data_IF_880606820315
#
_entry.id   IF_880606820315
#
_cell.length_a   1.000
_cell.length_b   1.000
_cell.length_c   1.000
_cell.angle_alpha   90.00
_cell.angle_beta   90.00
_cell.angle_gamma   90.00
#
_symmetry.space_group_name_H-M   'P 1'
#
loop_
_entity.id
_entity.type
_entity.pdbx_description
1 polymer ?
#
# COMPACT_ATOMS: atom_id res chain seq x y z
N UNK A 1 -23.38 -43.52 -10.47
CA UNK A 1 -23.29 -42.47 -11.01
C UNK A 1 -24.00 -41.45 -9.70
N UNK A 2 -23.22 -40.30 -9.66
CA UNK A 2 -23.05 -39.47 -8.71
C UNK A 2 -21.86 -38.07 -8.96
N UNK A 3 -22.84 -36.93 -9.84
CA UNK A 3 -22.74 -35.88 -10.89
C UNK A 3 -21.96 -35.03 -9.37
N UNK A 4 -20.86 -34.78 -9.94
CA UNK A 4 -19.95 -33.51 -9.29
C UNK A 4 -20.22 -32.56 -10.03
N UNK A 5 -20.80 -31.83 -8.67
CA UNK A 5 -21.75 -30.60 -9.19
C UNK A 5 -20.45 -29.71 -9.67
N UNK A 6 -20.14 -29.02 -11.09
CA UNK A 6 -19.33 -27.65 -11.13
C UNK A 6 -19.69 -26.97 -10.48
N UNK A 7 -19.00 -26.30 -9.43
CA UNK A 7 -18.86 -25.15 -9.17
C UNK A 7 -18.58 -24.03 -9.87
N UNK A 8 -19.33 -23.03 -11.45
CA UNK A 8 -19.19 -22.49 -11.56
C UNK A 8 -19.27 -21.02 -10.90
N UNK A 9 -17.92 -20.80 -10.44
CA UNK A 9 -17.14 -19.76 -10.00
C UNK A 9 -17.38 -18.16 -11.26
N UNK A 10 -18.52 -17.42 -11.03
CA UNK A 10 -18.94 -16.47 -11.55
C UNK A 10 -17.51 -15.46 -10.82
N UNK A 11 -16.30 -15.55 -11.87
CA UNK A 11 -15.17 -14.38 -11.52
C UNK A 11 -15.92 -13.21 -12.11
N UNK A 12 -16.56 -12.50 -11.85
CA UNK A 12 -16.92 -11.01 -12.12
C UNK A 12 -15.70 -10.06 -11.53
N UNK A 13 -14.76 -9.70 -11.98
CA UNK A 13 -13.71 -8.66 -12.09
C UNK A 13 -12.08 -9.26 -12.49
N UNK A 14 -11.80 -9.54 -13.75
CA UNK A 14 -10.83 -9.16 -15.57
C UNK A 14 -10.44 -7.60 -14.73
N UNK A 15 -9.56 -7.63 -13.29
CA UNK A 15 -8.74 -6.46 -13.07
C UNK A 15 -7.79 -7.28 -13.29
N UNK A 16 -7.17 -6.73 -15.05
CA UNK A 16 -5.39 -7.15 -15.24
C UNK A 16 -4.76 -6.92 -14.42
N UNK A 17 -3.98 -8.03 -13.67
CA UNK A 17 -2.93 -7.75 -12.72
C UNK A 17 -1.73 -6.71 -13.64
N UNK A 18 -1.70 -5.78 -12.66
CA UNK A 18 -0.66 -4.45 -13.11
C UNK A 18 0.74 -5.04 -13.06
N UNK A 19 2.01 -4.87 -14.18
CA UNK A 19 2.97 -5.54 -14.54
C UNK A 19 3.78 -5.35 -12.69
N UNK A 20 3.96 -3.71 -12.27
CA UNK A 20 4.40 -4.40 -11.10
C UNK A 20 3.78 -5.07 -10.06
N UNK A 21 2.73 -5.40 -9.92
CA UNK A 21 1.80 -6.43 -9.04
C UNK A 21 2.32 -7.91 -9.23
N UNK A 22 3.11 -7.82 -10.96
CA UNK A 22 3.49 -9.49 -11.05
C UNK A 22 4.63 -9.70 -10.47
N UNK A 23 5.32 -8.46 -11.33
CA UNK A 23 6.99 -8.00 -11.09
C UNK A 23 7.12 -8.69 -9.50
N UNK A 24 6.66 -7.24 -8.58
CA UNK A 24 6.58 -7.65 -7.19
C UNK A 24 6.42 -9.23 -6.30
N UNK A 25 5.44 -9.78 -7.15
CA UNK A 25 4.92 -11.16 -6.76
C UNK A 25 6.03 -12.24 -7.05
N UNK A 26 6.93 -12.08 -8.59
CA UNK A 26 8.20 -13.05 -8.49
C UNK A 26 8.94 -12.75 -7.79
N UNK A 27 9.35 -11.40 -7.92
CA UNK A 27 11.10 -10.81 -6.83
C UNK A 27 10.72 -11.11 -5.58
N UNK A 28 9.86 -11.40 -5.16
CA UNK A 28 9.51 -11.72 -3.62
C UNK A 28 9.20 -13.16 -3.14
N UNK A 29 8.83 -14.12 -4.32
CA UNK A 29 8.84 -15.59 -4.21
C UNK A 29 9.79 -16.08 -3.28
N UNK A 30 9.65 -17.03 -2.87
CA UNK A 30 10.97 -18.11 -2.56
C UNK A 30 10.99 -19.73 -2.90
N UNK A 31 11.45 -20.27 -3.19
CA UNK A 31 11.65 -21.81 -3.65
C UNK A 31 10.28 -22.63 -2.79
N UNK A 32 9.81 -23.03 -3.28
CA UNK A 32 8.49 -23.66 -2.11
C UNK A 32 6.91 -23.04 -2.64
N UNK A 33 7.60 -21.93 -2.47
CA UNK A 33 6.20 -20.82 -2.60
C UNK A 33 5.02 -21.10 -3.62
N UNK A 34 3.93 -21.22 -3.18
CA UNK A 34 2.83 -21.42 -4.00
C UNK A 34 2.08 -19.99 -4.78
N UNK A 35 2.06 -20.27 -5.81
CA UNK A 35 1.72 -18.51 -6.48
C UNK A 35 -0.08 -18.82 -6.45
N UNK A 36 -0.54 -17.72 -6.44
CA UNK A 36 -1.98 -18.08 -6.84
C UNK A 36 -2.87 -18.64 -6.53
N UNK A 37 -2.60 -19.40 -5.18
CA UNK A 37 -3.38 -20.74 -4.59
C UNK A 37 -4.64 -20.14 -3.74
N UNK A 38 -5.57 -21.06 -4.64
CA UNK A 38 -7.12 -20.95 -3.99
C UNK A 38 -7.18 -21.11 -2.06
N UNK A 39 -7.29 -20.49 -1.21
CA UNK A 39 -7.50 -20.78 -0.22
C UNK A 39 -9.03 -20.11 0.65
N UNK A 40 -9.82 -21.21 0.97
CA UNK A 40 -10.95 -20.95 1.38
C UNK A 40 -11.85 -20.42 0.14
N UNK A 41 -12.07 -19.01 0.44
CA UNK A 41 -13.34 -18.24 -0.83
C UNK A 41 -12.34 -17.39 -1.44
N UNK A 42 -10.40 -17.38 -0.94
CA UNK A 42 -10.08 -16.12 -1.60
C UNK A 42 -9.15 -16.82 -2.60
N UNK A 43 -8.29 -16.26 -3.56
CA UNK A 43 -7.21 -16.50 -4.73
C UNK A 43 -5.66 -15.83 -3.64
N UNK A 44 -5.12 -16.76 -3.30
CA UNK A 44 -4.04 -15.95 -2.32
C UNK A 44 -2.90 -15.62 -3.06
N UNK A 45 -1.86 -14.47 -3.44
CA UNK A 45 -0.96 -14.46 -4.17
C UNK A 45 0.32 -15.30 -3.95
N UNK A 46 0.39 -15.34 -2.74
CA UNK A 46 1.62 -16.19 -2.35
C UNK A 46 1.20 -16.72 -1.07
N UNK A 47 1.20 -17.94 -1.24
CA UNK A 47 1.63 -18.92 0.35
C UNK A 47 2.30 -19.77 0.47
N UNK A 48 3.95 -19.18 1.77
CA UNK A 48 4.83 -20.04 2.31
C UNK A 48 4.17 -20.22 3.42
N UNK A 49 3.82 -22.04 3.66
CA UNK A 49 3.86 -22.43 4.87
C UNK A 49 2.65 -21.88 4.96
N UNK A 50 2.58 -21.58 6.48
CA UNK A 50 0.97 -21.16 6.91
C UNK A 50 0.96 -19.33 6.97
N UNK A 51 1.73 -18.84 6.41
CA UNK A 51 2.28 -17.56 5.86
C UNK A 51 0.61 -17.45 4.74
N UNK A 52 0.01 -16.32 4.79
CA UNK A 52 -0.84 -15.95 3.58
C UNK A 52 -0.03 -14.51 3.00
N UNK A 53 0.15 -13.98 1.82
CA UNK A 53 0.79 -13.28 1.42
C UNK A 53 0.26 -12.50 0.39
N UNK A 54 -0.18 -11.15 0.76
CA UNK A 54 -0.78 -10.25 -0.64
C UNK A 54 -0.46 -9.22 -0.48
N UNK A 55 -0.01 -9.25 -2.22
CA UNK A 55 0.75 -7.80 -2.95
C UNK A 55 -0.46 -6.88 -3.24
N UNK A 56 -0.30 -5.61 -2.60
CA UNK A 56 -1.22 -4.57 -2.74
C UNK A 56 -0.83 -3.54 -3.06
N UNK A 57 -0.91 -2.92 -4.87
CA UNK A 57 0.33 -2.16 -5.36
C UNK A 57 -0.84 -0.70 -5.04
N UNK A 58 -2.11 -0.71 -4.05
CA UNK A 58 -2.66 0.73 -4.21
C UNK A 58 -4.03 -0.28 -3.51
N UNK A 59 -5.23 1.24 -2.85
CA UNK A 59 -6.30 0.80 -2.55
C UNK A 59 -6.40 0.07 -1.31
N UNK A 60 -5.70 -0.19 -0.01
CA UNK A 60 -6.42 -0.98 0.71
C UNK A 60 -7.80 -1.13 1.17
N UNK A 61 -8.49 -0.02 0.58
CA UNK A 61 -10.51 -0.85 1.01
C UNK A 61 -10.45 -2.07 0.10
N UNK A 62 -9.73 -2.28 -1.39
CA UNK A 62 -10.30 -3.09 -1.92
C UNK A 62 -9.81 -4.43 -1.26
N UNK A 63 -9.09 -4.57 -0.58
CA UNK A 63 -8.60 -5.97 0.21
C UNK A 63 -8.94 -6.37 1.55
N UNK A 64 -10.06 -4.78 2.34
CA UNK A 64 -10.00 -4.48 3.55
C UNK A 64 -10.74 -6.24 3.93
N UNK A 65 -12.08 -6.38 3.29
CA UNK A 65 -12.94 -7.60 3.85
C UNK A 65 -11.70 -8.75 3.55
N UNK A 66 -11.27 -9.09 2.65
CA UNK A 66 -10.21 -10.17 2.63
C UNK A 66 -9.26 -10.36 3.70
N UNK A 67 -8.47 -9.29 4.25
CA UNK A 67 -7.66 -9.36 5.21
C UNK A 67 -8.01 -9.75 7.15
N UNK A 68 -9.33 -8.51 6.49
CA UNK A 68 -10.27 -8.75 7.63
C UNK A 68 -10.74 -10.39 8.52
N UNK A 69 -11.25 -11.27 7.37
CA UNK A 69 -11.65 -12.71 7.04
C UNK A 69 -10.73 -13.60 7.15
N UNK A 70 -9.06 -13.08 6.69
CA UNK A 70 -8.27 -14.26 7.12
C UNK A 70 -7.23 -14.15 8.12
N UNK A 71 -7.51 -12.98 8.47
CA UNK A 71 -6.84 -13.07 9.70
C UNK A 71 -6.98 -13.09 11.29
N UNK A 72 -8.29 -13.91 11.01
CA UNK A 72 -9.36 -14.31 12.31
C UNK A 72 -8.31 -15.57 12.83
N UNK A 73 -7.74 -16.42 11.79
CA UNK A 73 -7.24 -18.10 11.99
C UNK A 73 -5.90 -17.91 11.10
N UNK A 74 -5.60 -17.30 10.64
CA UNK A 74 -4.30 -16.97 9.37
C UNK A 74 -3.42 -15.98 9.61
N UNK A 75 -1.83 -16.17 9.58
CA UNK A 75 -1.28 -15.09 9.44
C UNK A 75 -1.01 -14.79 7.88
N UNK A 76 -0.77 -13.32 8.33
CA UNK A 76 -1.26 -12.60 6.74
C UNK A 76 0.13 -11.63 6.72
N UNK A 77 0.65 -11.47 5.37
CA UNK A 77 1.58 -10.51 5.30
C UNK A 77 1.28 -9.52 4.21
N UNK A 78 0.42 -8.25 4.54
CA UNK A 78 0.43 -7.54 3.58
C UNK A 78 1.57 -6.72 2.78
N UNK A 79 1.76 -7.08 1.30
CA UNK A 79 3.56 -6.41 0.96
C UNK A 79 2.83 -5.31 0.20
N UNK A 80 3.60 -3.99 0.27
CA UNK A 80 2.55 -2.61 -0.57
C UNK A 80 4.42 -2.05 -0.88
N UNK A 81 3.96 -1.70 -2.07
CA UNK A 81 5.00 -1.07 -2.79
C UNK A 81 5.06 0.48 -2.83
N UNK A 82 5.95 1.16 -2.06
CA UNK A 82 6.30 2.23 -2.53
C UNK A 82 7.06 2.98 -3.29
N UNK A 83 6.48 3.27 -4.55
CA UNK A 83 7.45 4.13 -5.93
C UNK A 83 8.46 5.39 -5.30
N UNK A 84 9.39 5.26 -4.72
CA UNK A 84 10.37 6.18 -4.39
C UNK A 84 10.88 7.23 -5.50
N UNK A 85 11.16 6.22 -6.50
CA UNK A 85 11.35 7.01 -8.04
C UNK A 85 10.53 6.52 -8.90
N UNK A 86 9.80 7.25 -9.54
CA UNK A 86 8.77 7.42 -10.55
C UNK A 86 8.93 8.07 -12.32
N UNK A 87 9.18 7.27 -13.29
CA UNK A 87 9.54 7.34 -14.35
C UNK A 87 8.08 7.56 -15.43
N UNK A 88 7.68 8.74 -15.31
CA UNK A 88 6.25 9.06 -16.53
C UNK A 88 6.77 8.63 -18.05
N UNK A 89 6.35 7.78 -18.49
CA UNK A 89 6.19 7.61 -19.79
C UNK A 89 5.33 7.79 -20.72
N UNK A 90 5.58 8.40 -21.46
CA UNK A 90 4.29 8.78 -22.07
C UNK A 90 4.53 8.21 -24.01
N UNK A 91 3.44 7.69 -24.14
CA UNK A 91 3.94 6.78 -25.13
C UNK A 91 2.80 7.14 -26.21
N UNK A 92 2.73 7.45 -27.81
CA UNK A 92 2.15 7.35 -28.49
C UNK A 92 0.89 6.58 -28.49
N UNK A 93 -0.51 6.44 -29.00
CA UNK A 93 -1.61 5.91 -29.16
C UNK A 93 -1.71 4.37 -29.97
N UNK A 94 -1.79 4.73 -31.37
CA UNK A 94 -1.38 4.30 -32.16
C UNK A 94 0.15 3.19 -32.63
N UNK A 95 0.85 4.32 -32.40
CA UNK A 95 2.62 3.43 -32.71
C UNK A 95 3.01 2.68 -31.52
N UNK A 96 2.68 3.05 -30.23
CA UNK A 96 3.00 2.57 -28.84
C UNK A 96 4.43 3.21 -28.90
N UNK A 97 5.04 3.75 -29.55
CA UNK A 97 6.59 4.64 -29.89
C UNK A 97 6.45 5.85 -28.17
N UNK A 98 7.35 5.39 -27.93
CA UNK A 98 7.68 6.49 -26.55
C UNK A 98 7.94 7.79 -27.11
N UNK A 99 6.91 8.73 -26.42
CA UNK A 99 7.37 10.17 -27.00
C UNK A 99 8.26 10.98 -26.08
N UNK A 100 8.21 10.29 -24.42
CA UNK A 100 8.65 11.18 -23.32
C UNK A 100 9.10 10.36 -22.24
N UNK A 101 9.84 10.38 -21.79
CA UNK A 101 10.62 9.79 -20.85
C UNK A 101 11.08 10.95 -19.68
N UNK A 102 10.90 10.92 -18.66
CA UNK A 102 11.24 11.51 -17.37
C UNK A 102 10.81 11.30 -15.95
N UNK A 103 11.64 11.90 -15.08
CA UNK A 103 11.54 11.62 -13.80
C UNK A 103 10.18 12.79 -13.04
N UNK A 104 9.85 12.14 -12.04
CA UNK A 104 8.21 12.65 -11.40
C UNK A 104 8.99 13.13 -10.13
N UNK A 105 8.51 14.38 -10.11
CA UNK A 105 9.71 15.21 -9.02
C UNK A 105 9.28 14.66 -7.18
N UNK A 106 8.43 14.02 -7.31
CA UNK A 106 7.58 13.67 -6.39
C UNK A 106 8.27 12.15 -5.92
N UNK A 107 9.06 12.71 -5.09
CA UNK A 107 9.91 11.15 -4.26
C UNK A 107 9.03 10.89 -2.76
N UNK A 108 8.47 9.22 -2.48
CA UNK A 108 8.10 9.09 -1.46
C UNK A 108 9.06 8.12 -0.90
N UNK A 109 8.68 8.39 0.68
CA UNK A 109 9.55 7.47 1.41
C UNK A 109 8.26 6.25 2.36
N UNK A 110 9.03 5.23 3.08
CA UNK A 110 8.33 4.34 4.22
C UNK A 110 6.92 5.29 5.12
N UNK A 111 6.99 6.41 5.21
CA UNK A 111 6.10 7.00 6.04
C UNK A 111 5.25 7.35 5.23
N UNK A 112 4.64 7.61 3.45
CA UNK A 112 4.03 7.40 2.42
C UNK A 112 2.61 6.54 3.05
N UNK A 113 3.31 5.07 3.58
CA UNK A 113 2.17 4.43 3.48
C UNK A 113 1.01 4.20 4.67
N UNK A 114 0.90 5.55 5.51
CA UNK A 114 -0.16 6.62 5.73
C UNK A 114 -1.24 6.63 4.90
N UNK A 115 -0.96 6.79 3.85
CA UNK A 115 -2.01 7.45 2.15
C UNK A 115 -3.03 6.29 2.08
N UNK A 116 -2.29 4.58 2.41
CA UNK A 116 -3.09 3.29 2.02
C UNK A 116 -3.41 3.19 3.86
N UNK A 117 -3.02 3.24 5.18
CA UNK A 117 -3.34 2.58 5.98
C UNK A 117 -4.58 3.25 6.89
N UNK A 118 -5.04 4.73 6.50
CA UNK A 118 -5.92 5.40 6.84
C UNK A 118 -7.26 4.32 6.42
N UNK A 119 -7.40 3.31 5.61
CA UNK A 119 -8.25 2.56 4.87
C UNK A 119 -8.72 1.31 5.76
N UNK A 120 -7.45 0.53 6.60
CA UNK A 120 -7.74 -0.58 7.23
C UNK A 120 -6.88 -0.27 8.81
N UNK A 121 -7.24 0.71 9.55
CA UNK A 121 -6.31 1.50 10.58
C UNK A 121 -6.57 0.09 12.12
N UNK A 122 -7.89 0.08 12.10
CA UNK A 122 -8.09 -0.92 13.23
C UNK A 122 -7.37 -2.45 12.71
N UNK A 123 -7.36 -2.79 11.38
CA UNK A 123 -6.48 -3.72 11.34
C UNK A 123 -5.32 -4.28 12.07
N UNK A 124 -4.35 -3.12 11.83
CA UNK A 124 -2.73 -3.02 12.18
C UNK A 124 -2.69 -3.80 13.67
N UNK A 125 -3.56 -3.46 14.47
CA UNK A 125 -3.27 -4.17 16.02
C UNK A 125 -3.88 -5.60 16.24
N UNK A 126 -3.69 -6.50 14.57
CA UNK A 126 -3.96 -7.74 14.91
C UNK A 126 -2.51 -8.19 14.79
N UNK A 127 -2.21 -9.10 15.73
CA UNK A 127 -0.73 -9.83 15.66
C UNK A 127 -1.05 -11.09 14.81
N UNK A 128 -1.63 -11.16 14.15
CA UNK A 128 -1.55 -12.05 12.68
C UNK A 128 -1.48 -11.83 11.47
N UNK A 129 -1.33 -10.22 11.37
CA UNK A 129 -0.89 -9.39 10.08
C UNK A 129 0.23 -8.14 10.62
N UNK A 130 1.07 -8.90 9.43
CA UNK A 130 2.52 -8.06 9.40
C UNK A 130 2.22 -7.23 7.40
N UNK A 131 2.77 -5.78 7.71
CA UNK A 131 2.60 -5.39 6.62
C UNK A 131 4.36 -4.94 6.22
N UNK A 132 4.32 -5.25 4.85
CA UNK A 132 6.14 -5.06 4.65
C UNK A 132 5.83 -4.32 3.33
N UNK A 133 6.62 -2.93 3.76
CA UNK A 133 6.89 -1.66 2.86
C UNK A 133 7.96 -1.87 1.64
N UNK A 134 7.63 -2.04 0.94
CA UNK A 134 9.04 -2.27 -0.61
C UNK A 134 9.38 -0.56 -1.05
N UNK A 135 10.59 -0.33 -0.70
CA UNK A 135 10.99 0.96 -1.55
C UNK A 135 10.99 0.58 -2.79
N UNK A 136 10.27 0.76 -4.39
CA UNK A 136 10.76 0.37 -5.60
C UNK A 136 11.05 1.46 -6.61
N UNK A 137 11.46 1.64 -7.55
CA UNK A 137 11.99 2.34 -8.41
C UNK A 137 10.59 2.15 -9.23
N UNK A 138 10.28 2.84 -10.52
CA UNK A 138 9.15 2.33 -11.19
C UNK A 138 8.96 3.19 -12.78
N UNK A 139 8.44 2.48 -13.52
CA UNK A 139 7.83 3.13 -14.61
C UNK A 139 6.94 2.96 -14.90
N UNK A 140 5.79 4.11 -14.61
CA UNK A 140 4.29 4.75 -15.17
C UNK A 140 3.76 5.16 -16.88
N UNK A 141 3.50 3.95 -17.27
CA UNK A 141 3.15 4.07 -18.64
C UNK A 141 1.75 4.71 -19.09
N UNK A 142 1.89 5.80 -19.62
CA UNK A 142 0.69 6.52 -19.80
C UNK A 142 0.54 7.01 -21.53
N UNK A 143 -0.79 6.57 -22.16
CA UNK A 143 -1.47 6.80 -23.33
C UNK A 143 -2.19 8.46 -23.29
N UNK A 144 -1.99 9.38 -24.62
CA UNK A 144 -2.88 10.35 -24.33
C UNK A 144 -4.05 10.38 -25.04
N UNK A 145 -5.30 9.08 -24.36
CA UNK A 145 -6.54 8.90 -25.09
C UNK A 145 -7.34 9.87 -24.83
N UNK A 146 -7.22 10.95 -24.22
CA UNK A 146 -8.32 11.70 -23.54
C UNK A 146 -9.33 11.45 -22.31
N UNK A 147 -8.78 9.64 -21.87
CA UNK A 147 -9.74 9.41 -20.71
C UNK A 147 -9.16 9.82 -19.50
N UNK A 148 -7.91 10.19 -19.25
CA UNK A 148 -7.02 10.39 -18.11
C UNK A 148 -7.68 11.36 -17.40
N UNK A 149 -7.15 11.33 -16.10
CA UNK A 149 -8.16 12.27 -14.89
C UNK A 149 -7.64 13.80 -15.47
N UNK A 150 -8.74 15.07 -14.87
CA UNK A 150 -8.01 15.79 -15.41
C UNK A 150 -6.43 16.67 -14.96
N UNK A 151 -5.96 16.28 -14.08
CA UNK A 151 -4.59 15.91 -12.90
C UNK A 151 -3.75 15.87 -14.20
N UNK A 152 -3.71 14.88 -15.09
CA UNK A 152 -3.25 14.37 -16.16
C UNK A 152 -3.61 14.79 -17.30
N UNK A 153 -4.58 15.80 -17.34
CA UNK A 153 -5.12 16.59 -18.59
C UNK A 153 -4.98 15.62 -19.78
N UNK A 154 -6.00 14.43 -19.37
CA UNK A 154 -6.08 13.53 -20.74
C UNK A 154 -5.20 11.94 -20.64
N UNK A 155 -4.49 12.73 -20.26
CA UNK A 155 -3.29 10.88 -20.22
C UNK A 155 -3.68 9.75 -19.41
N UNK A 156 -4.20 8.53 -19.57
CA UNK A 156 -4.69 7.64 -18.93
C UNK A 156 -3.05 6.45 -18.58
N UNK A 157 -2.95 6.23 -17.34
CA UNK A 157 -2.19 5.02 -17.50
C UNK A 157 -2.68 4.14 -17.33
N UNK A 158 -1.79 3.41 -18.09
CA UNK A 158 -1.73 2.11 -18.83
C UNK A 158 -1.28 0.87 -17.80
N UNK A 159 -0.05 1.23 -17.75
CA UNK A 159 0.57 0.45 -16.81
C UNK A 159 1.38 0.73 -15.77
N UNK A 160 2.09 -0.37 -14.79
CA UNK A 160 3.36 0.24 -14.32
C UNK A 160 4.05 -0.73 -14.04
N UNK A 161 5.35 -0.81 -14.02
CA UNK A 161 6.68 -1.35 -14.26
C UNK A 161 7.36 -1.20 -13.01
N UNK A 162 7.70 -2.31 -12.54
CA UNK A 162 9.32 -2.65 -11.36
C UNK A 162 10.71 -2.36 -12.52
N UNK A 163 11.32 -1.27 -11.73
CA UNK A 163 12.96 -1.08 -12.21
C UNK A 163 13.68 -2.05 -11.24
N UNK A 164 13.48 -1.74 -10.11
CA UNK A 164 14.03 -2.53 -9.17
C UNK A 164 13.57 -2.02 -7.70
N UNK A 165 13.94 -2.57 -6.46
CA UNK A 165 13.81 -2.64 -4.96
C UNK A 165 15.01 -2.33 -4.85
N UNK A 166 14.43 -0.93 -3.83
CA UNK A 166 15.67 -0.05 -3.08
C UNK A 166 15.50 -0.56 -1.94
N UNK A 167 14.51 -1.01 -1.30
CA UNK A 167 14.26 -1.24 0.48
C UNK A 167 13.73 -1.98 0.35
N UNK A 168 13.28 -2.32 1.98
CA UNK A 168 12.42 -3.62 2.33
C UNK A 168 12.51 -2.64 4.11
N UNK A 169 11.11 -2.23 4.68
CA UNK A 169 11.18 -2.29 6.26
C UNK A 169 9.70 -3.25 6.09
N UNK A 170 9.95 -3.84 7.44
CA UNK A 170 8.71 -4.78 7.88
C UNK A 170 8.29 -4.30 9.03
N UNK A 171 7.19 -4.18 9.48
CA UNK A 171 6.16 -4.06 10.78
C UNK A 171 5.70 -5.15 11.17
N UNK A 172 5.44 -5.83 11.88
CA UNK A 172 4.92 -6.89 12.78
C UNK A 172 4.06 -6.39 14.04
N UNK A 173 4.09 -5.64 14.59
CA UNK A 173 3.36 -4.75 15.37
C UNK A 173 2.52 -3.19 15.26
N UNK A 174 1.68 -3.19 15.98
CA UNK A 174 1.25 -1.29 15.90
C UNK A 174 3.14 -0.53 16.33
N UNK A 175 3.17 -1.11 17.29
CA UNK A 175 4.62 -0.03 18.13
C UNK A 175 5.57 0.26 17.23
N UNK A 176 5.91 -0.79 15.95
CA UNK A 176 7.25 -0.85 14.60
C UNK A 176 6.78 1.02 13.98
N UNK A 177 5.64 1.36 13.84
CA UNK A 177 5.08 2.52 13.33
C UNK A 177 4.98 3.89 14.37
N UNK A 178 6.03 3.62 15.52
CA UNK A 178 6.19 5.03 16.44
C UNK A 178 7.55 5.12 15.64
N UNK A 179 8.37 4.50 15.38
CA UNK A 179 9.65 4.87 14.31
C UNK A 179 9.61 5.88 13.54
N UNK A 180 8.19 6.01 12.60
CA UNK A 180 7.87 7.45 12.34
C UNK A 180 7.82 8.37 12.80
N UNK A 181 7.63 8.33 14.13
CA UNK A 181 7.77 9.93 14.80
C UNK A 181 8.96 10.45 14.79
N UNK A 182 9.97 11.34 14.31
CA UNK A 182 10.93 12.16 15.28
C UNK A 182 11.25 12.01 16.54
N UNK A 183 12.30 11.46 16.90
CA UNK A 183 13.01 11.49 18.58
C UNK A 183 13.08 13.22 18.85
N UNK A 184 13.14 14.14 18.02
CA UNK A 184 12.98 14.77 17.94
C UNK A 184 11.68 16.25 18.25
N UNK A 185 10.99 15.44 18.51
CA UNK A 185 9.38 15.88 18.18
C UNK A 185 9.16 16.23 19.77
N UNK A 186 8.88 17.15 20.42
CA UNK A 186 8.68 17.23 21.88
C UNK A 186 7.15 16.59 21.63
N UNK A 187 6.86 16.36 23.19
CA UNK A 187 5.55 16.02 23.51
C UNK A 187 4.93 16.37 24.81
N UNK A 188 3.92 17.26 24.44
CA UNK A 188 2.64 16.60 23.82
C UNK A 188 3.04 17.32 22.35
N UNK A 189 2.27 16.84 21.07
CA UNK A 189 2.67 17.37 20.18
C UNK A 189 1.16 17.85 19.21
N UNK A 190 0.89 18.42 18.14
CA UNK A 190 0.18 18.62 17.39
C UNK A 190 0.26 18.56 16.14
N UNK A 191 -0.69 18.08 15.20
CA UNK A 191 -0.29 17.63 13.64
C UNK A 191 0.48 18.75 12.72
N UNK A 192 0.70 19.81 13.41
CA UNK A 192 1.23 20.67 12.53
C UNK A 192 2.62 20.65 13.03
N UNK A 193 3.00 20.43 14.08
CA UNK A 193 4.48 20.22 14.92
C UNK A 193 4.86 18.89 14.28
N UNK A 194 3.88 17.82 14.24
CA UNK A 194 4.03 16.56 13.52
C UNK A 194 4.77 16.63 12.25
N UNK A 195 4.04 17.73 11.60
CA UNK A 195 4.09 17.75 10.08
C UNK A 195 5.67 18.30 9.72
N UNK A 196 5.90 19.31 10.42
CA UNK A 196 6.96 20.15 10.31
C UNK A 196 8.05 19.33 10.54
N UNK A 197 8.31 18.61 11.64
CA UNK A 197 9.78 17.55 12.26
C UNK A 197 9.66 16.28 11.06
N UNK A 198 8.51 16.15 10.40
CA UNK A 198 8.55 14.92 9.39
C UNK A 198 9.24 15.60 7.68
N UNK A 199 9.36 17.47 7.89
CA UNK A 199 8.96 17.79 6.67
C UNK A 199 7.90 17.32 5.70
N UNK A 200 6.81 16.77 6.17
CA UNK A 200 5.80 16.22 5.21
C UNK A 200 4.20 17.42 5.24
N UNK A 201 3.47 16.55 4.20
CA UNK A 201 2.18 18.15 4.43
C UNK A 201 1.52 17.57 5.36
N UNK A 202 0.55 18.65 5.98
CA UNK A 202 0.00 18.57 7.23
C UNK A 202 -0.99 17.64 7.13
N UNK A 203 -1.84 17.43 5.87
CA UNK A 203 -2.67 15.95 5.19
C UNK A 203 -2.44 14.51 5.22
N UNK A 204 -0.87 14.44 5.33
CA UNK A 204 -0.26 13.63 5.63
C UNK A 204 0.01 13.19 7.33
N UNK A 205 0.35 13.91 7.58
CA UNK A 205 0.77 13.74 9.42
C UNK A 205 -0.50 13.97 10.36
N UNK A 206 -2.09 14.57 9.62
CA UNK A 206 -3.14 14.10 10.09
C UNK A 206 -3.66 12.87 9.89
N UNK A 207 -3.18 11.92 9.02
CA UNK A 207 -3.64 10.24 8.31
C UNK A 207 -2.45 9.62 9.19
N UNK A 208 -0.95 9.95 9.34
CA UNK A 208 -0.48 9.78 10.20
C UNK A 208 -1.13 9.53 11.91
N UNK A 209 -1.39 10.48 12.39
CA UNK A 209 -1.90 10.76 13.51
C UNK A 209 -2.93 10.28 13.69
N UNK A 210 -3.88 10.15 13.01
CA UNK A 210 -5.44 9.00 13.04
C UNK A 210 -5.21 7.68 13.06
N UNK A 211 -4.27 7.08 12.30
CA UNK A 211 -4.02 5.64 12.01
C UNK A 211 -3.05 5.48 13.54
N UNK A 212 -2.21 5.93 14.25
CA UNK A 212 -1.25 6.29 15.70
C UNK A 212 -2.92 5.74 16.61
N UNK A 213 -3.54 6.47 16.40
CA UNK A 213 -4.64 6.80 17.09
C UNK A 213 -5.53 5.59 17.28
N UNK A 214 -6.03 5.02 16.43
CA UNK A 214 -6.24 3.88 16.00
C UNK A 214 -5.92 2.86 16.43
N UNK A 215 -4.55 2.37 16.39
CA UNK A 215 -3.60 1.49 17.05
C UNK A 215 -3.40 1.60 18.65
N UNK A 216 -3.67 2.75 19.10
CA UNK A 216 -3.64 2.79 20.44
C UNK A 216 -2.09 3.36 20.69
N UNK A 217 -1.82 3.86 20.03
CA UNK A 217 -0.07 4.51 20.41
C UNK A 217 -0.57 5.79 20.83
N UNK A 218 -1.30 6.56 20.53
CA UNK A 218 -1.42 8.21 20.97
C UNK A 218 -2.70 8.54 21.03
N UNK A 219 -2.95 9.38 22.40
CA UNK A 219 -4.30 9.98 22.37
C UNK A 219 -4.42 11.16 21.81
N UNK A 220 -5.69 12.04 22.01
CA UNK A 220 -5.82 13.27 22.50
C UNK A 220 -6.14 13.84 23.93
N UNK A 221 -5.13 14.53 24.56
CA UNK A 221 -5.17 15.41 25.36
C UNK A 221 -5.59 16.73 25.37
N UNK A 222 -5.92 17.65 24.62
CA UNK A 222 -6.58 18.61 24.57
C UNK A 222 -6.67 19.27 23.04
N UNK A 223 -7.07 20.54 23.15
CA UNK A 223 -6.95 21.45 21.63
C UNK A 223 -6.21 22.90 21.54
N UNK A 224 -5.45 22.89 20.98
CA UNK A 224 -4.85 24.55 20.86
C UNK A 224 -5.75 25.03 19.55
N UNK A 225 -6.56 25.97 20.06
CA UNK A 225 -7.30 26.28 18.98
C UNK A 225 -8.06 25.29 18.95
N UNK A 226 -7.90 25.12 16.96
CA UNK A 226 -8.89 24.02 16.12
C UNK A 226 -7.68 22.63 16.15
N UNK A 227 -6.36 22.85 16.72
CA UNK A 227 -5.53 21.61 16.40
C UNK A 227 -5.99 20.68 18.06
N UNK A 228 -6.08 19.69 17.55
CA UNK A 228 -6.04 18.44 18.33
C UNK A 228 -4.02 18.35 19.06
N UNK A 229 -4.32 18.18 20.28
CA UNK A 229 -2.90 17.65 21.06
C UNK A 229 -2.84 16.13 21.02
N UNK A 230 -1.49 15.73 21.07
CA UNK A 230 -1.70 14.54 21.40
C UNK A 230 -0.78 14.17 22.33
N UNK A 231 -0.48 12.79 22.81
CA UNK A 231 0.62 12.50 23.26
C UNK A 231 0.83 10.99 23.52
N UNK A 232 1.52 10.26 24.09
CA UNK A 232 1.89 8.98 23.31
C UNK A 232 0.64 8.31 24.98
N UNK A 233 0.40 6.95 24.19
CA UNK A 233 -1.29 6.35 25.50
C UNK A 233 -0.26 6.01 26.62
#
# INVERSE_FOLDING_TARGET
MTEVKKLQSNHIGTLQESSLHAALKIWYKKPGDKLEEPFENYLIDIVRDDLLIEIQTKNFSAIKKKITNLIQHNKMCLVHPISQDKWIINIDIQSNKILRRRLSPLHRSYIDIFEELIRIPDLISNPNLTIEIFLVQTEEIRKNDGKGSWRRRGWSICDKKLIGVLGKKEFNNPYDFLDFIPKSLDVPFTNFELAQSLNKPLRLARKMSYCLRKMGLIKVIGKKGNALIFDYL
#
